data_IF_703704275169
#
_entry.id   IF_703704275169
#
_cell.length_a   1.000
_cell.length_b   1.000
_cell.length_c   1.000
_cell.angle_alpha   90.00
_cell.angle_beta   90.00
_cell.angle_gamma   90.00
#
_symmetry.space_group_name_H-M   'P 1'
#
loop_
_entity.id
_entity.type
_entity.pdbx_description
1 polymer ?
#
# COMPACT_ATOMS: atom_id res chain seq x y z
N UNK A 1 8.66 18.51 13.00
CA UNK A 1 8.60 18.41 14.25
C UNK A 1 7.26 18.80 14.95
N UNK A 2 6.29 19.06 14.08
CA UNK A 2 5.13 18.94 14.51
C UNK A 2 4.32 18.18 15.06
N UNK A 3 4.88 16.80 15.21
CA UNK A 3 4.39 15.55 15.65
C UNK A 3 4.99 15.10 17.12
N UNK A 4 5.99 15.76 17.34
CA UNK A 4 6.91 15.80 18.94
C UNK A 4 5.86 16.20 19.99
N UNK A 5 5.38 17.33 20.19
CA UNK A 5 4.12 17.74 20.92
C UNK A 5 3.17 16.91 21.74
N UNK A 6 2.42 16.08 20.57
CA UNK A 6 1.95 15.01 20.54
C UNK A 6 2.06 13.71 21.78
N UNK A 7 3.10 13.83 22.22
CA UNK A 7 3.81 13.00 23.64
C UNK A 7 4.75 13.55 24.30
N UNK A 8 4.16 14.78 24.43
CA UNK A 8 4.67 15.94 25.17
C UNK A 8 6.37 16.17 25.49
N UNK A 9 6.72 16.20 24.24
CA UNK A 9 7.81 16.83 23.75
C UNK A 9 7.90 18.54 23.42
N UNK A 10 8.06 19.59 24.36
CA UNK A 10 7.60 21.05 23.47
C UNK A 10 8.50 22.01 24.25
N UNK A 11 9.53 21.32 24.97
CA UNK A 11 10.29 22.55 25.47
C UNK A 11 12.14 22.30 24.51
N UNK A 12 12.11 23.15 23.91
CA UNK A 12 13.21 23.45 23.23
C UNK A 12 14.48 24.01 24.19
N UNK A 13 15.29 22.81 24.28
CA UNK A 13 17.18 22.73 24.60
C UNK A 13 17.41 23.57 24.11
N UNK A 14 17.77 25.10 23.60
CA UNK A 14 18.30 26.27 22.85
C UNK A 14 19.79 25.75 22.82
N UNK A 15 20.36 25.84 24.32
CA UNK A 15 21.97 25.27 24.43
C UNK A 15 22.20 24.01 23.74
N UNK A 16 21.43 23.13 23.33
CA UNK A 16 22.22 21.86 22.80
C UNK A 16 21.32 21.66 21.23
N UNK A 17 20.35 22.63 21.26
CA UNK A 17 20.15 22.60 19.78
C UNK A 17 20.95 23.83 18.50
N UNK A 18 20.80 22.99 17.34
CA UNK A 18 21.50 23.56 15.92
C UNK A 18 20.61 23.72 14.95
N UNK A 19 21.38 24.62 13.90
CA UNK A 19 20.46 24.46 12.52
C UNK A 19 20.19 23.46 12.14
N UNK A 20 20.71 22.37 12.53
CA UNK A 20 20.55 20.69 11.50
C UNK A 20 19.93 19.97 12.51
N UNK A 21 19.87 20.27 13.61
CA UNK A 21 19.60 19.34 14.75
C UNK A 21 19.01 19.92 16.05
N UNK A 22 17.33 20.04 16.68
CA UNK A 22 16.85 20.33 17.18
C UNK A 22 16.48 19.40 18.29
N UNK A 23 16.73 19.78 19.84
CA UNK A 23 16.72 19.07 21.01
C UNK A 23 15.19 19.24 22.23
N UNK A 24 14.73 18.58 21.84
CA UNK A 24 13.35 18.69 22.19
C UNK A 24 13.50 17.87 24.07
N UNK A 25 12.78 18.61 24.97
CA UNK A 25 12.35 17.97 26.44
C UNK A 25 10.99 18.06 26.62
N UNK A 26 11.07 16.73 27.31
CA UNK A 26 9.46 16.18 27.90
C UNK A 26 9.50 16.95 29.39
N UNK A 27 8.69 17.63 29.49
CA UNK A 27 8.28 17.74 31.17
C UNK A 27 7.93 16.74 32.16
N UNK A 28 7.31 16.09 31.68
CA UNK A 28 6.81 14.89 32.78
C UNK A 28 7.75 14.12 33.51
N UNK A 29 9.00 13.93 32.59
CA UNK A 29 10.03 12.82 33.13
C UNK A 29 11.30 13.02 33.03
N UNK A 30 11.61 13.77 32.20
CA UNK A 30 12.84 14.68 31.61
C UNK A 30 13.45 14.23 30.70
N UNK A 31 12.37 13.67 29.72
CA UNK A 31 12.63 13.04 28.48
C UNK A 31 13.18 13.72 27.44
N UNK A 32 14.25 13.42 27.34
CA UNK A 32 14.95 14.11 25.94
C UNK A 32 15.49 13.69 24.45
N UNK A 33 15.07 14.22 23.06
CA UNK A 33 15.40 13.28 21.89
C UNK A 33 16.19 14.91 21.01
N UNK A 34 16.48 14.06 20.53
CA UNK A 34 17.28 14.76 19.22
C UNK A 34 16.50 14.44 17.80
N UNK A 35 15.97 15.89 17.26
CA UNK A 35 15.49 15.59 15.54
C UNK A 35 16.63 16.08 14.97
N UNK A 36 17.08 15.62 13.59
CA UNK A 36 18.00 15.99 12.95
C UNK A 36 17.53 15.74 11.55
N UNK A 37 18.14 16.05 10.58
CA UNK A 37 18.13 15.16 9.13
C UNK A 37 19.12 14.69 8.87
N UNK A 38 18.95 13.36 8.57
CA UNK A 38 19.71 12.31 8.06
C UNK A 38 20.71 12.11 6.75
N UNK A 39 21.90 11.52 6.75
CA UNK A 39 22.14 11.93 5.15
C UNK A 39 21.15 11.75 3.95
N UNK A 40 20.25 10.89 3.87
CA UNK A 40 19.28 10.56 3.06
C UNK A 40 18.19 11.75 2.66
N UNK A 41 18.55 13.08 3.94
CA UNK A 41 17.33 13.93 3.97
C UNK A 41 16.05 13.58 4.34
N UNK A 42 16.27 12.29 4.85
CA UNK A 42 15.50 12.23 6.05
C UNK A 42 14.78 12.68 7.35
N UNK A 43 13.95 12.92 8.02
CA UNK A 43 13.51 13.16 9.66
C UNK A 43 13.73 12.13 10.24
N UNK A 44 15.17 12.10 10.97
CA UNK A 44 15.56 11.09 12.13
C UNK A 44 15.53 11.62 13.91
N UNK A 45 15.16 10.84 14.22
CA UNK A 45 14.89 11.00 15.97
C UNK A 45 16.10 10.23 16.61
N UNK A 46 16.33 10.69 18.11
CA UNK A 46 17.43 9.91 18.97
C UNK A 46 16.89 10.35 20.03
N UNK A 47 16.54 9.10 20.88
CA UNK A 47 16.25 9.48 22.52
C UNK A 47 17.28 8.83 23.16
N UNK A 48 17.77 9.89 23.98
CA UNK A 48 18.73 9.87 24.85
C UNK A 48 18.84 9.20 25.78
N UNK A 49 17.50 8.93 26.64
CA UNK A 49 17.19 8.59 27.34
C UNK A 49 17.38 6.94 27.35
N UNK A 50 16.53 6.35 26.02
CA UNK A 50 16.36 5.16 25.90
C UNK A 50 17.65 4.45 24.97
N UNK A 51 19.01 5.69 24.28
CA UNK A 51 19.74 5.07 23.61
C UNK A 51 19.58 4.25 22.31
N UNK A 52 18.27 4.88 21.78
CA UNK A 52 17.82 4.52 20.47
C UNK A 52 17.46 5.53 19.91
N UNK A 53 17.29 5.07 18.15
CA UNK A 53 16.53 6.55 17.35
C UNK A 53 15.97 5.78 16.43
N UNK A 54 15.59 6.91 15.45
CA UNK A 54 14.97 5.75 14.26
C UNK A 54 14.06 7.19 13.38
N UNK A 55 13.09 6.94 12.43
CA UNK A 55 12.16 7.76 11.53
C UNK A 55 11.28 8.00 12.77
N UNK A 56 10.29 9.17 12.17
CA UNK A 56 9.02 9.22 12.55
C UNK A 56 8.29 7.80 13.01
N UNK A 57 8.26 6.96 11.91
CA UNK A 57 7.67 5.49 12.60
C UNK A 57 7.92 5.17 13.24
N UNK A 58 9.37 4.98 13.63
CA UNK A 58 10.08 4.21 14.89
C UNK A 58 9.67 5.23 16.34
N UNK A 59 9.68 6.44 15.88
CA UNK A 59 9.15 6.94 17.17
C UNK A 59 7.79 7.15 17.88
N UNK A 60 6.89 7.08 16.58
CA UNK A 60 5.51 6.97 16.75
C UNK A 60 5.24 5.13 17.80
N UNK A 61 5.58 4.26 16.90
CA UNK A 61 5.90 2.79 17.09
C UNK A 61 6.33 2.95 19.11
N UNK A 62 7.30 3.29 19.22
CA UNK A 62 7.88 3.36 20.12
C UNK A 62 7.24 3.84 21.23
N UNK A 63 6.85 5.23 21.24
CA UNK A 63 5.58 5.55 22.14
C UNK A 63 4.04 5.06 22.23
N UNK A 64 3.34 4.72 21.25
CA UNK A 64 2.47 4.01 21.06
C UNK A 64 2.12 2.50 21.14
N UNK A 65 2.84 1.55 21.25
CA UNK A 65 3.57 0.07 21.12
C UNK A 65 2.59 0.02 19.83
N UNK A 66 2.51 0.61 18.73
CA UNK A 66 1.47 -0.06 17.92
C UNK A 66 2.32 -0.70 16.74
N UNK A 67 1.39 -1.11 16.18
CA UNK A 67 3.00 -1.82 14.70
C UNK A 67 2.74 -1.25 13.59
N UNK A 68 3.60 -1.17 12.84
CA UNK A 68 4.00 -0.53 11.55
C UNK A 68 2.83 -0.09 10.42
N UNK A 69 1.81 -0.63 10.46
CA UNK A 69 0.62 -1.03 9.89
C UNK A 69 -0.36 0.55 10.35
N UNK A 70 -0.13 0.20 11.64
CA UNK A 70 -1.12 0.90 12.79
C UNK A 70 -0.65 2.11 12.82
N UNK A 71 0.85 2.61 12.59
CA UNK A 71 1.51 3.80 12.67
C UNK A 71 1.07 4.72 11.92
N UNK A 72 1.41 3.58 10.43
CA UNK A 72 1.15 4.37 9.41
C UNK A 72 -0.19 4.73 9.11
N UNK A 73 -1.40 4.65 9.48
CA UNK A 73 -2.96 4.96 10.11
C UNK A 73 -3.03 5.66 10.63
N UNK A 74 -1.76 6.11 11.59
CA UNK A 74 -2.36 7.01 13.20
C UNK A 74 -1.45 8.26 11.98
N UNK A 75 -0.35 8.32 11.25
CA UNK A 75 0.26 9.28 11.10
C UNK A 75 -0.70 9.79 10.17
N UNK A 76 -1.17 8.86 8.75
CA UNK A 76 -2.15 9.63 7.97
C UNK A 76 -3.19 10.32 8.78
N UNK A 77 -3.79 10.03 9.37
CA UNK A 77 -5.26 10.58 10.30
C UNK A 77 -4.31 12.17 10.69
N UNK A 78 -3.04 12.50 11.26
CA UNK A 78 -3.12 13.25 11.72
C UNK A 78 -2.20 14.88 10.69
N UNK A 79 -1.81 13.55 9.71
CA UNK A 79 -1.36 14.59 8.29
C UNK A 79 -2.79 14.94 7.72
N UNK A 80 -4.02 14.45 7.61
CA UNK A 80 -5.13 14.62 6.98
C UNK A 80 -5.81 15.90 7.03
N UNK A 81 -5.61 16.23 8.76
CA UNK A 81 -6.36 17.40 9.67
C UNK A 81 -5.41 18.25 9.47
N UNK A 82 -4.76 18.78 8.24
CA UNK A 82 -3.50 19.80 8.43
C UNK A 82 -3.39 20.32 6.99
N UNK A 83 -3.69 19.73 5.49
CA UNK A 83 -3.77 19.88 4.51
C UNK A 83 -4.64 21.11 3.77
N UNK A 84 -4.23 22.04 3.97
CA UNK A 84 -4.37 23.47 3.66
C UNK A 84 -3.08 24.20 3.33
N UNK A 85 -1.40 23.27 3.05
CA UNK A 85 -0.63 23.91 2.12
C UNK A 85 0.54 23.54 2.65
N UNK A 86 0.49 22.10 1.03
CA UNK A 86 1.79 21.70 0.82
C UNK A 86 2.07 21.71 -0.52
N UNK A 87 2.89 23.16 -0.70
CA UNK A 87 3.47 23.54 -2.22
C UNK A 87 4.58 22.48 -2.61
N UNK A 88 4.10 21.49 -3.54
CA UNK A 88 5.06 20.52 -3.96
C UNK A 88 6.61 21.13 -4.63
N UNK A 89 7.37 21.18 -3.32
CA UNK A 89 8.72 21.17 -3.66
C UNK A 89 9.45 19.67 -4.14
N UNK A 90 10.06 20.42 -5.38
CA UNK A 90 10.61 19.61 -6.57
C UNK A 90 10.92 18.24 -5.57
N UNK A 91 10.47 16.86 -5.79
CA UNK A 91 11.21 15.89 -5.47
C UNK A 91 12.62 16.27 -5.72
N UNK A 92 13.93 15.89 -4.86
CA UNK A 92 15.22 15.43 -5.36
C UNK A 92 15.69 14.24 -5.88
N UNK A 93 16.17 13.98 -6.70
CA UNK A 93 16.38 13.04 -7.91
C UNK A 93 16.94 11.93 -6.87
N UNK A 94 15.93 10.59 -6.68
CA UNK A 94 16.29 9.41 -6.01
C UNK A 94 17.94 9.12 -5.93
N UNK A 95 18.43 8.87 -5.25
CA UNK A 95 19.88 8.19 -5.74
C UNK A 95 19.97 6.97 -5.59
N UNK A 96 20.30 7.01 -6.89
CA UNK A 96 20.37 5.47 -7.71
C UNK A 96 19.13 4.83 -7.92
N UNK A 97 18.73 4.52 -8.68
CA UNK A 97 17.51 3.87 -9.12
C UNK A 97 18.24 2.59 -9.50
N UNK A 98 18.32 1.21 -9.11
CA UNK A 98 18.84 -0.21 -9.61
C UNK A 98 18.53 0.37 -11.00
N UNK A 99 19.71 0.14 -11.71
CA UNK A 99 19.07 -0.69 -13.19
C UNK A 99 18.47 -1.45 -13.41
N UNK A 100 17.22 -1.63 -13.81
CA UNK A 100 16.23 -2.12 -14.63
C UNK A 100 16.97 -3.45 -14.87
N UNK A 101 16.34 -4.57 -14.04
CA UNK A 101 16.61 -5.78 -14.56
C UNK A 101 15.87 -6.97 -14.82
N UNK A 102 15.15 -6.67 -15.77
CA UNK A 102 14.31 -7.64 -16.17
C UNK A 102 14.41 -9.44 -15.96
N UNK A 103 15.79 -9.97 -16.33
CA UNK A 103 15.78 -11.10 -16.48
C UNK A 103 16.18 -11.84 -14.84
N UNK A 104 16.39 -10.96 -14.15
CA UNK A 104 16.72 -11.36 -12.62
C UNK A 104 15.01 -11.07 -12.26
N UNK A 105 14.11 -10.35 -12.27
CA UNK A 105 12.71 -10.31 -12.19
C UNK A 105 12.29 -12.01 -12.39
N UNK A 106 12.50 -12.13 -14.06
CA UNK A 106 11.44 -13.27 -14.20
C UNK A 106 12.41 -14.44 -13.87
N UNK A 107 13.78 -14.65 -13.33
CA UNK A 107 14.30 -15.67 -12.39
C UNK A 107 13.93 -15.85 -11.05
N UNK A 108 13.40 -14.67 -10.70
CA UNK A 108 12.94 -14.59 -8.82
C UNK A 108 11.31 -14.84 -9.33
N UNK A 109 10.67 -14.75 -10.42
CA UNK A 109 9.16 -15.18 -10.70
C UNK A 109 9.03 -16.43 -11.07
N UNK A 110 9.80 -17.16 -11.81
CA UNK A 110 10.04 -18.85 -11.24
C UNK A 110 10.27 -19.01 -10.49
N UNK A 111 11.03 -18.88 -9.91
CA UNK A 111 11.60 -19.24 -8.09
C UNK A 111 10.16 -19.64 -7.35
N UNK A 112 8.84 -18.91 -7.82
CA UNK A 112 7.91 -18.69 -7.10
C UNK A 112 6.74 -19.95 -7.16
N UNK A 113 6.05 -20.68 -6.68
CA UNK A 113 5.10 -21.30 -6.91
C UNK A 113 3.93 -20.95 -6.49
N UNK A 114 2.91 -20.74 -7.04
CA UNK A 114 1.18 -20.72 -6.72
C UNK A 114 0.73 -21.35 -5.13
N UNK A 115 0.06 -20.41 -4.42
CA UNK A 115 -0.63 -20.65 -3.24
C UNK A 115 -1.32 -22.22 -3.60
N UNK A 116 -0.91 -23.01 -2.86
CA UNK A 116 -1.91 -24.29 -2.38
C UNK A 116 -1.80 -25.17 -1.49
N UNK A 117 -1.48 -24.45 0.21
CA UNK A 117 -1.80 -24.60 1.02
C UNK A 117 -1.99 -23.38 2.02
N UNK A 118 -2.53 -23.75 3.33
CA UNK A 118 -2.84 -22.62 4.49
C UNK A 118 -1.85 -21.65 4.70
N UNK A 119 -1.60 -19.92 4.40
CA UNK A 119 -0.52 -19.34 4.89
C UNK A 119 -1.23 -18.78 6.04
N UNK A 120 -0.87 -18.33 6.88
CA UNK A 120 -0.79 -17.79 8.38
C UNK A 120 -0.88 -16.11 8.09
N UNK A 121 0.34 -15.83 7.01
CA UNK A 121 -0.11 -14.10 6.46
C UNK A 121 -1.08 -13.42 6.13
N UNK A 122 -2.09 -14.24 4.98
CA UNK A 122 -2.91 -14.59 4.25
C UNK A 122 -4.43 -14.35 5.35
N UNK A 123 -4.21 -15.65 6.25
CA UNK A 123 -5.46 -15.59 7.44
C UNK A 123 -5.44 -14.65 8.62
N UNK A 124 -4.52 -14.26 8.54
CA UNK A 124 -4.59 -12.81 9.41
C UNK A 124 -5.03 -11.69 8.98
N UNK A 125 -4.88 -12.33 7.56
CA UNK A 125 -5.96 -10.82 6.53
C UNK A 125 -7.08 -11.23 6.45
N UNK A 126 -7.32 -12.39 6.91
CA UNK A 126 -9.49 -12.90 6.28
C UNK A 126 -9.33 -13.19 4.67
N UNK A 127 -8.27 -13.54 4.69
CA UNK A 127 -8.23 -14.36 2.81
C UNK A 127 -7.57 -16.00 3.16
N UNK A 128 -8.67 -16.82 3.10
CA UNK A 128 -8.67 -17.71 3.17
C UNK A 128 -8.03 -18.73 1.88
N UNK A 129 -7.84 -20.15 2.06
CA UNK A 129 -6.98 -20.77 1.18
C UNK A 129 -7.92 -20.77 -0.46
N UNK A 130 -9.27 -20.97 -0.39
CA UNK A 130 -10.36 -21.11 -1.26
C UNK A 130 -10.49 -20.01 -1.94
N UNK A 131 -10.52 -19.07 -1.29
CA UNK A 131 -10.49 -17.76 -2.02
C UNK A 131 -9.58 -17.49 -3.21
N UNK A 132 -7.88 -18.17 -3.00
CA UNK A 132 -7.10 -17.57 -3.93
C UNK A 132 -7.21 -19.33 -5.21
N UNK A 133 -7.79 -20.42 -4.37
CA UNK A 133 -7.60 -21.27 -5.16
C UNK A 133 -8.41 -22.03 -6.59
N UNK A 134 -9.77 -21.55 -5.99
CA UNK A 134 -10.78 -20.94 -7.05
C UNK A 134 -10.73 -19.44 -8.42
N UNK A 135 -10.13 -20.04 -9.57
CA UNK A 135 -10.82 -19.63 -10.50
C UNK A 135 -9.78 -18.43 -11.15
N UNK A 136 -10.45 -17.47 -10.21
CA UNK A 136 -9.48 -16.31 -10.30
C UNK A 136 -8.46 -15.78 -10.10
N UNK A 137 -7.55 -16.23 -9.31
CA UNK A 137 -6.32 -15.52 -8.15
C UNK A 137 -5.69 -16.94 -8.18
N UNK A 138 -5.60 -18.28 -9.12
CA UNK A 138 -4.61 -18.83 -9.20
C UNK A 138 -3.77 -18.61 -10.04
N UNK A 139 -2.32 -18.51 -9.53
CA UNK A 139 -1.22 -17.94 -10.13
C UNK A 139 -1.04 -16.55 -9.34
N UNK A 140 -1.85 -16.01 -9.60
CA UNK A 140 -1.93 -13.90 -9.38
C UNK A 140 -1.52 -13.95 -7.86
N UNK A 141 -1.65 -14.99 -6.93
CA UNK A 141 -1.14 -15.15 -5.33
C UNK A 141 0.11 -16.44 -5.66
N UNK A 142 0.98 -15.65 -5.16
CA UNK A 142 2.20 -17.07 -5.08
C UNK A 142 3.32 -16.66 -3.71
N UNK A 143 4.34 -17.93 -3.57
CA UNK A 143 5.03 -17.75 -2.33
C UNK A 143 6.24 -17.96 -2.99
N UNK A 144 7.60 -17.62 -2.35
CA UNK A 144 8.79 -17.73 -2.26
C UNK A 144 9.25 -18.83 -1.15
N UNK A 145 10.53 -19.44 -1.81
CA UNK A 145 10.90 -20.29 -0.61
C UNK A 145 11.67 -19.88 0.80
N UNK A 146 11.20 -18.17 0.96
CA UNK A 146 11.01 -17.92 1.73
C UNK A 146 9.67 -18.04 2.90
N UNK A 147 8.77 -18.50 2.35
CA UNK A 147 7.31 -18.69 2.46
C UNK A 147 6.99 -17.26 2.81
N UNK A 148 6.91 -15.95 1.60
CA UNK A 148 6.28 -15.33 1.79
C UNK A 148 5.05 -14.97 0.87
N UNK A 149 4.39 -14.44 1.00
CA UNK A 149 2.77 -14.02 -0.33
C UNK A 149 4.07 -13.17 -1.28
N UNK A 150 3.77 -13.55 -2.37
CA UNK A 150 4.52 -12.93 -3.72
C UNK A 150 3.34 -12.40 -4.75
N UNK A 151 2.88 -11.11 -5.02
CA UNK A 151 2.21 -10.56 -5.85
C UNK A 151 3.20 -9.93 -6.61
N UNK A 152 2.89 -10.99 -8.35
CA UNK A 152 3.57 -10.34 -9.27
C UNK A 152 2.73 -9.49 -10.17
N UNK A 153 4.02 -8.22 -10.72
CA UNK A 153 2.99 -7.10 -11.66
C UNK A 153 3.84 -7.25 -12.74
N UNK A 154 2.94 -7.03 -13.62
CA UNK A 154 2.93 -6.82 -14.89
C UNK A 154 3.11 -5.55 -15.61
N UNK A 155 3.83 -5.71 -16.84
CA UNK A 155 3.40 -4.48 -17.80
C UNK A 155 3.63 -5.21 -19.18
N UNK A 156 3.54 -4.55 -19.85
CA UNK A 156 3.33 -4.97 -21.48
C UNK A 156 4.38 -5.64 -22.06
N UNK A 157 5.47 -6.08 -21.49
CA UNK A 157 6.24 -7.60 -21.91
C UNK A 157 6.15 -8.15 -21.23
N UNK A 158 4.94 -8.69 -20.34
CA UNK A 158 4.96 -9.64 -19.16
C UNK A 158 6.13 -9.01 -17.68
N UNK A 159 6.13 -10.16 -17.07
CA UNK A 159 6.59 -10.02 -15.50
C UNK A 159 7.59 -8.56 -15.41
N UNK A 160 7.02 -7.57 -14.54
CA UNK A 160 7.52 -6.66 -13.92
C UNK A 160 8.26 -6.21 -12.80
N UNK A 161 7.84 -6.78 -11.64
CA UNK A 161 8.28 -7.09 -10.60
C UNK A 161 7.55 -7.85 -9.49
N UNK A 162 7.98 -8.31 -8.32
CA UNK A 162 7.32 -8.72 -7.22
C UNK A 162 7.08 -7.94 -6.24
N UNK A 163 5.72 -7.93 -5.60
CA UNK A 163 5.95 -7.54 -4.19
C UNK A 163 5.50 -8.74 -3.25
N UNK A 164 6.47 -8.55 -2.15
CA UNK A 164 6.63 -9.88 -1.54
C UNK A 164 6.05 -8.93 0.34
N UNK A 165 5.52 -9.90 0.61
CA UNK A 165 4.78 -9.34 2.08
C UNK A 165 4.60 -10.30 3.07
N UNK A 166 4.57 -10.33 3.99
CA UNK A 166 4.75 -11.55 5.25
C UNK A 166 3.72 -10.21 6.56
N UNK A 167 3.76 -11.02 7.88
CA UNK A 167 2.97 -10.71 8.96
C UNK A 167 4.22 -8.84 9.42
N UNK A 168 5.52 -9.40 9.30
CA UNK A 168 6.21 -8.14 9.45
C UNK A 168 7.08 -7.38 8.34
N UNK A 169 6.85 -7.63 6.95
CA UNK A 169 7.56 -7.72 6.06
C UNK A 169 6.71 -7.38 4.74
N UNK A 170 7.34 -6.55 4.28
CA UNK A 170 7.26 -5.83 2.99
C UNK A 170 8.00 -5.22 2.30
N UNK A 171 8.50 -5.92 0.81
CA UNK A 171 9.49 -5.60 0.07
C UNK A 171 9.00 -5.49 -1.43
N UNK A 172 9.53 -4.86 -2.41
CA UNK A 172 9.69 -5.19 -3.56
C UNK A 172 11.04 -5.14 -4.49
N UNK A 173 10.95 -6.27 -5.77
CA UNK A 173 11.91 -6.68 -6.11
C UNK A 173 12.76 -6.12 -6.58
N UNK A 174 14.20 -5.78 -6.08
CA UNK A 174 14.99 -4.70 -6.27
C UNK A 174 15.22 -5.27 -7.79
N UNK A 175 15.43 -3.71 -8.25
CA UNK A 175 15.75 -3.59 -10.05
C UNK A 175 14.60 -4.18 -10.73
N UNK A 176 13.74 -4.12 -9.96
CA UNK A 176 12.24 -4.18 -10.44
C UNK A 176 11.60 -3.21 -11.17
N UNK A 177 10.89 -3.39 -11.77
CA UNK A 177 9.54 -2.17 -12.19
C UNK A 177 8.26 -1.66 -12.13
N UNK A 178 7.74 -1.05 -11.07
CA UNK A 178 6.13 -1.22 -10.70
C UNK A 178 5.37 -1.52 -12.30
N UNK A 179 4.97 -2.36 -12.28
CA UNK A 179 3.50 -2.79 -13.27
C UNK A 179 2.94 -2.58 -12.71
N UNK A 180 1.49 -3.29 -13.22
CA UNK A 180 0.04 -3.83 -12.29
C UNK A 180 -0.30 -5.15 -11.42
N UNK A 181 -0.52 -5.37 -10.69
CA UNK A 181 -0.79 -6.54 -10.15
C UNK A 181 -2.51 -6.54 -10.64
N UNK A 182 -2.48 -7.91 -11.38
CA UNK A 182 -3.70 -8.75 -12.11
C UNK A 182 -4.37 -9.70 -11.46
N UNK A 183 -5.50 -10.42 -10.97
CA UNK A 183 -5.56 -11.77 -11.41
C UNK A 183 -6.01 -12.27 -12.58
N UNK A 184 -6.48 -13.45 -12.87
CA UNK A 184 -6.12 -14.47 -14.09
C UNK A 184 -7.33 -14.14 -14.81
N UNK A 185 -7.07 -13.48 -16.59
CA UNK A 185 -8.13 -13.20 -17.17
C UNK A 185 -8.69 -13.99 -17.59
N UNK A 186 -10.37 -13.88 -17.64
CA UNK A 186 -11.43 -14.63 -18.72
C UNK A 186 -11.60 -14.35 -19.78
N UNK A 187 -11.96 -14.73 -20.72
CA UNK A 187 -12.84 -14.19 -22.21
C UNK A 187 -14.53 -14.08 -21.97
N UNK A 188 -14.72 -14.33 -20.42
CA UNK A 188 -16.31 -14.00 -20.02
C UNK A 188 -16.18 -12.65 -19.16
N UNK A 189 -15.39 -11.82 -19.05
CA UNK A 189 -15.02 -11.06 -18.29
C UNK A 189 -16.08 -9.70 -18.78
N UNK A 190 -16.58 -9.30 -17.83
CA UNK A 190 -17.96 -8.00 -18.00
C UNK A 190 -17.19 -6.97 -17.18
N UNK A 191 -16.31 -6.99 -16.14
CA UNK A 191 -16.42 -5.93 -15.14
C UNK A 191 -14.75 -5.88 -14.91
N UNK A 192 -14.19 -4.63 -14.67
CA UNK A 192 -12.80 -4.25 -14.03
C UNK A 192 -13.26 -3.68 -12.92
N UNK A 193 -12.37 -4.23 -11.93
CA UNK A 193 -12.55 -3.40 -10.58
C UNK A 193 -10.72 -3.39 -10.09
N UNK A 194 -10.54 -1.86 -9.80
CA UNK A 194 -8.92 -1.27 -9.71
C UNK A 194 -8.68 -0.97 -8.34
N UNK A 195 -7.62 -1.65 -7.63
CA UNK A 195 -7.77 -1.21 -6.30
C UNK A 195 -6.62 -0.55 -6.07
N UNK A 196 -6.37 -0.36 -4.84
CA UNK A 196 -4.86 0.50 -4.35
C UNK A 196 -3.78 -1.06 -4.07
N UNK A 197 -4.02 -2.12 -3.35
CA UNK A 197 -3.32 -2.87 -3.04
C UNK A 197 -3.52 -4.42 -3.58
N UNK A 198 -3.10 -5.41 -3.79
CA UNK A 198 -3.29 -6.67 -4.07
C UNK A 198 -4.12 -7.46 -2.71
N UNK A 199 -3.87 -6.45 -1.92
CA UNK A 199 -4.96 -7.41 -0.53
C UNK A 199 -6.25 -6.82 -0.25
N UNK A 200 -6.19 -5.77 -0.70
CA UNK A 200 -7.91 -5.06 -1.00
C UNK A 200 -8.50 -5.75 -2.21
N UNK A 201 -7.47 -5.96 -3.42
CA UNK A 201 -8.70 -6.94 -4.57
C UNK A 201 -9.15 -7.92 -3.96
N UNK A 202 -8.03 -9.22 -3.37
CA UNK A 202 -8.81 -9.89 -2.46
C UNK A 202 -9.85 -10.03 -1.52
N UNK A 203 -9.58 -8.91 -0.87
CA UNK A 203 -10.73 -8.91 -0.36
C UNK A 203 -11.81 -8.00 -0.11
N UNK A 204 -11.42 -7.19 -1.17
CA UNK A 204 -12.93 -6.67 -2.33
C UNK A 204 -13.72 -7.76 -2.97
N UNK A 205 -13.27 -9.14 -3.60
CA UNK A 205 -13.48 -10.07 -4.21
C UNK A 205 -14.54 -11.02 -3.57
N UNK A 206 -13.70 -11.14 -2.03
CA UNK A 206 -14.65 -11.86 -1.55
C UNK A 206 -16.08 -11.39 -0.89
N UNK A 207 -15.48 -10.11 -0.14
CA UNK A 207 -16.68 -9.07 0.20
C UNK A 207 -17.73 -9.18 -1.15
N UNK A 208 -17.60 -8.76 -2.11
CA UNK A 208 -18.44 -8.62 -3.52
C UNK A 208 -19.11 -9.70 -4.10
N UNK A 209 -18.43 -10.82 -3.64
CA UNK A 209 -18.89 -11.93 -4.84
C UNK A 209 -19.57 -12.34 -5.63
N UNK A 210 -18.26 -12.22 -6.81
CA UNK A 210 -19.39 -12.47 -7.92
C UNK A 210 -19.72 -13.64 -8.59
N UNK A 211 -20.50 -14.00 -8.25
CA UNK A 211 -21.62 -15.51 -8.37
C UNK A 211 -21.14 -15.83 -9.94
N UNK A 212 -20.94 -15.21 -10.86
CA UNK A 212 -20.43 -15.32 -12.13
C UNK A 212 -19.45 -15.81 -12.49
N UNK A 213 -18.08 -15.06 -11.56
CA UNK A 213 -16.85 -14.96 -11.75
C UNK A 213 -16.76 -13.93 -13.56
N UNK A 214 -17.23 -13.14 -13.53
CA UNK A 214 -17.16 -12.56 -14.64
C UNK A 214 -16.38 -10.80 -13.86
N UNK A 215 -15.91 -10.74 -13.21
CA UNK A 215 -14.95 -9.63 -12.68
C UNK A 215 -13.28 -9.91 -13.00
N UNK A 216 -12.64 -9.43 -13.03
CA UNK A 216 -11.15 -8.96 -13.38
C UNK A 216 -10.57 -8.13 -12.56
N UNK A 217 -9.60 -8.35 -11.70
CA UNK A 217 -8.86 -7.37 -10.64
C UNK A 217 -7.70 -6.66 -10.85
N UNK A 218 -7.33 -5.38 -10.62
CA UNK A 218 -6.20 -4.70 -10.58
C UNK A 218 -5.60 -4.68 -9.22
N UNK A 219 -4.39 -4.10 -9.32
CA UNK A 219 -3.93 -3.30 -8.34
C UNK A 219 -2.87 -2.35 -8.68
N UNK A 220 -2.33 -1.12 -8.43
CA UNK A 220 -1.47 -0.35 -8.60
C UNK A 220 -0.14 -0.30 -7.84
N UNK A 221 -0.96 -0.86 -6.67
CA UNK A 221 0.76 -1.07 -5.54
C UNK A 221 0.79 -0.01 -4.98
N UNK A 222 -0.17 1.11 -4.29
CA UNK A 222 0.51 2.53 -3.91
C UNK A 222 0.84 3.50 -5.23
N UNK A 223 1.51 4.79 -4.67
CA UNK A 223 1.79 5.74 -5.43
C UNK A 223 2.06 5.07 -7.03
N UNK A 224 0.51 5.73 -8.20
CA UNK A 224 0.99 5.57 -9.37
C UNK A 224 2.09 6.18 -9.88
N UNK A 225 3.29 5.80 -10.52
CA UNK A 225 4.62 5.94 -11.40
C UNK A 225 3.78 6.54 -12.58
N UNK A 226 4.67 7.53 -13.49
CA UNK A 226 4.29 7.73 -15.13
C UNK A 226 4.24 6.67 -15.47
N UNK A 227 4.62 5.27 -15.49
CA UNK A 227 5.07 4.71 -16.43
C UNK A 227 4.01 3.90 -16.14
N UNK A 228 3.18 3.28 -14.82
CA UNK A 228 1.85 2.59 -14.42
C UNK A 228 0.90 3.39 -15.27
N UNK A 229 0.80 4.63 -15.22
CA UNK A 229 -0.17 5.58 -16.08
C UNK A 229 -0.02 5.29 -17.91
N UNK A 230 0.60 4.75 -18.38
CA UNK A 230 0.97 4.31 -19.35
C UNK A 230 0.44 2.99 -19.39
N UNK A 231 0.47 1.87 -18.64
CA UNK A 231 -0.19 0.85 -18.21
C UNK A 231 -1.91 0.69 -17.70
N UNK A 232 -1.71 1.85 -17.30
CA UNK A 232 -3.54 1.91 -16.82
C UNK A 232 -3.90 2.92 -17.97
N UNK A 233 -3.55 3.64 -19.09
CA UNK A 233 -3.84 4.42 -20.37
C UNK A 233 -4.50 3.17 -21.12
N UNK A 234 -3.42 2.28 -21.83
CA UNK A 234 -3.62 1.03 -22.45
C UNK A 234 -5.09 -0.44 -21.64
N UNK A 235 -5.15 0.24 -20.83
CA UNK A 235 -6.46 -1.05 -19.88
C UNK A 235 -7.56 -0.39 -20.02
N UNK A 236 -7.53 1.25 -19.73
CA UNK A 236 -8.92 1.75 -19.68
C UNK A 236 -9.43 1.89 -20.97
N UNK A 237 -8.21 2.17 -22.23
CA UNK A 237 -8.83 2.07 -23.31
C UNK A 237 -9.53 0.99 -23.93
N UNK A 238 -8.43 -0.13 -23.56
CA UNK A 238 -9.18 -1.50 -24.23
C UNK A 238 -10.34 -1.44 -23.73
N UNK A 239 -11.11 -1.35 -21.99
CA UNK A 239 -11.99 -1.95 -21.30
C UNK A 239 -12.87 -1.09 -21.85
N UNK A 240 -12.85 0.09 -22.16
CA UNK A 240 -13.74 0.81 -22.81
C UNK A 240 -14.43 0.58 -24.18
N UNK A 241 -13.24 0.30 -25.33
CA UNK A 241 -13.89 -0.42 -26.50
C UNK A 241 -14.17 -1.71 -26.28
N UNK A 242 -14.25 -2.62 -24.84
CA UNK A 242 -15.07 -3.77 -25.24
C UNK A 242 -16.63 -3.63 -24.10
N UNK A 243 -16.59 -2.39 -23.57
CA UNK A 243 -17.85 -1.96 -22.84
C UNK A 243 -17.95 -2.53 -21.65
N UNK A 244 -16.37 -3.03 -20.86
CA UNK A 244 -16.78 -3.28 -19.59
C UNK A 244 -17.24 -2.67 -18.47
N UNK A 245 -17.63 -2.97 -17.91
CA UNK A 245 -17.60 -1.96 -16.40
C UNK A 245 -16.63 -1.80 -15.79
N UNK A 246 -16.24 -0.65 -15.30
CA UNK A 246 -14.95 -0.31 -14.91
C UNK A 246 -15.64 0.31 -13.67
N UNK A 247 -14.78 -0.35 -12.38
CA UNK A 247 -14.86 -0.32 -10.66
C UNK A 247 -13.95 0.28 -10.61
N UNK A 248 -13.64 1.53 -9.31
CA UNK A 248 -12.86 2.24 -8.86
C UNK A 248 -12.92 2.34 -7.19
N UNK A 249 -12.24 1.17 -6.82
CA UNK A 249 -12.41 0.20 -5.63
C UNK A 249 -10.89 0.95 -4.72
N UNK A 250 -10.65 2.16 -4.35
CA UNK A 250 -9.80 2.51 -3.93
C UNK A 250 -10.07 2.51 -2.47
N UNK A 251 -9.01 2.57 -1.89
CA UNK A 251 -9.22 2.88 0.16
C UNK A 251 -9.88 4.23 -0.22
N UNK A 252 -10.78 4.31 1.39
CA UNK A 252 -11.45 5.22 1.57
C UNK A 252 -10.87 6.54 2.28
N UNK A 253 -10.02 6.92 1.99
CA UNK A 253 -8.73 7.96 2.59
C UNK A 253 -8.61 9.27 1.45
N UNK A 254 -7.76 10.35 1.98
CA UNK A 254 -7.74 11.54 0.73
C UNK A 254 -6.85 10.70 0.07
N UNK A 255 -5.80 9.72 -0.09
CA UNK A 255 -5.10 8.63 -1.13
C UNK A 255 -5.82 8.12 -2.11
N UNK A 256 -7.11 7.52 -1.72
CA UNK A 256 -7.69 7.14 -2.65
C UNK A 256 -8.63 7.89 -3.40
N UNK A 257 -8.92 8.75 -2.37
CA UNK A 257 -10.05 10.34 -3.09
C UNK A 257 -8.95 11.14 -4.59
N UNK A 258 -7.75 10.75 -4.07
CA UNK A 258 -6.96 12.00 -4.97
C UNK A 258 -7.15 10.68 -6.40
N UNK A 259 -6.80 9.47 -6.07
CA UNK A 259 -6.31 8.27 -7.35
C UNK A 259 -7.92 8.63 -7.92
N UNK A 260 -9.32 8.66 -7.63
CA UNK A 260 -10.46 8.99 -8.38
C UNK A 260 -10.78 9.71 -9.15
N UNK A 261 -10.20 11.34 -8.36
CA UNK A 261 -10.24 12.71 -8.70
C UNK A 261 -8.83 12.62 -10.65
N UNK A 262 -7.67 11.86 -10.28
CA UNK A 262 -6.92 11.90 -11.26
C UNK A 262 -7.60 10.58 -12.41
N UNK A 263 -8.27 9.95 -11.57
CA UNK A 263 -8.64 8.75 -13.31
C UNK A 263 -9.89 9.16 -13.77
N UNK A 264 -10.78 10.06 -13.02
CA UNK A 264 -11.83 10.97 -13.90
C UNK A 264 -11.46 12.28 -14.62
N UNK A 265 -10.47 12.67 -14.31
CA UNK A 265 -10.19 13.86 -15.04
C UNK A 265 -9.03 13.63 -15.82
N UNK A 266 -8.34 12.17 -16.09
CA UNK A 266 -7.77 11.77 -17.36
C UNK A 266 -8.97 11.46 -18.11
N UNK A 267 -9.51 10.67 -17.57
CA UNK A 267 -10.65 10.10 -18.49
C UNK A 267 -11.91 10.83 -18.79
N UNK A 268 -12.21 11.91 -18.97
CA UNK A 268 -13.60 12.31 -18.68
C UNK A 268 -14.77 11.68 -19.40
N UNK A 269 -14.23 11.01 -20.67
CA UNK A 269 -15.49 10.28 -21.35
C UNK A 269 -15.89 8.93 -20.86
N UNK A 270 -14.92 8.12 -19.58
CA UNK A 270 -15.38 6.97 -18.97
C UNK A 270 -16.05 7.26 -17.92
N UNK A 271 -17.30 6.29 -17.87
CA UNK A 271 -18.53 6.18 -16.62
C UNK A 271 -17.50 5.27 -15.75
N UNK A 272 -17.05 5.77 -15.04
CA UNK A 272 -16.41 4.73 -13.49
C UNK A 272 -17.50 4.57 -13.05
N UNK A 273 -17.74 3.40 -11.71
CA UNK A 273 -18.31 3.35 -10.38
C UNK A 273 -17.43 3.37 -9.21
N UNK A 274 -17.79 4.04 -8.44
CA UNK A 274 -16.90 4.50 -7.38
C UNK A 274 -17.91 3.15 -5.96
N UNK A 275 -16.91 2.30 -5.83
CA UNK A 275 -17.38 1.55 -5.01
C UNK A 275 -15.90 1.42 -3.64
N UNK A 276 -16.59 1.62 -2.31
CA UNK A 276 -15.50 2.76 -1.44
C UNK A 276 -15.75 1.78 -0.32
N UNK A 277 -14.86 1.47 0.71
CA UNK A 277 -14.90 0.99 1.79
C UNK A 277 -15.80 2.16 2.67
N UNK A 278 -17.04 1.62 3.60
CA UNK A 278 -17.93 2.49 4.18
C UNK A 278 -17.45 3.24 4.95
N UNK A 279 -16.46 3.35 5.63
CA UNK A 279 -15.73 4.19 6.57
C UNK A 279 -14.84 5.18 6.45
N UNK A 280 -14.45 6.34 6.64
CA UNK A 280 -13.69 7.13 5.87
C UNK A 280 -12.03 6.18 7.10
N UNK A 281 -11.07 6.64 6.24
CA UNK A 281 -9.42 6.02 6.39
C UNK A 281 -9.93 4.53 6.70
N UNK A 282 -10.93 3.32 6.19
CA UNK A 282 -10.40 2.24 5.82
C UNK A 282 -10.08 1.70 4.42
N UNK A 283 -9.55 0.06 4.43
CA UNK A 283 -9.19 -0.04 3.24
C UNK A 283 -10.19 -1.35 3.11
N UNK A 284 -10.22 -2.32 2.15
CA UNK A 284 -11.10 -2.98 1.64
C UNK A 284 -10.79 -4.58 2.71
N UNK A 285 -9.75 -4.49 2.99
CA UNK A 285 -9.02 -5.57 3.84
C UNK A 285 -9.77 -5.36 5.57
N UNK A 286 -9.85 -3.90 6.19
CA UNK A 286 -10.23 -3.51 7.04
C UNK A 286 -11.90 -3.69 7.35
N UNK A 287 -12.72 -3.66 5.94
CA UNK A 287 -13.93 -4.19 5.86
C UNK A 287 -14.16 -5.62 6.01
N UNK A 288 -13.31 -6.62 4.99
CA UNK A 288 -13.33 -7.80 5.41
C UNK A 288 -13.07 -8.48 6.71
N UNK A 289 -12.18 -7.75 7.65
CA UNK A 289 -11.51 -8.44 9.02
C UNK A 289 -12.79 -8.42 10.39
N UNK A 290 -13.18 -6.66 9.94
CA UNK A 290 -14.06 -5.98 10.84
C UNK A 290 -15.45 -6.92 10.40
N UNK A 291 -15.90 -7.42 9.31
CA UNK A 291 -16.98 -8.03 9.18
C UNK A 291 -16.84 -9.80 9.81
N UNK A 292 -15.86 -10.18 9.32
CA UNK A 292 -15.53 -11.48 10.50
C UNK A 292 -15.32 -11.51 12.24
N UNK A 293 -14.52 -10.33 12.20
CA UNK A 293 -14.45 -10.12 14.09
C UNK A 293 -16.38 -9.90 14.30
N UNK A 294 -17.09 -9.51 13.58
CA UNK A 294 -18.39 -9.90 13.44
C UNK A 294 -19.66 -11.50 13.92
N UNK A 295 -18.70 -11.90 13.40
CA UNK A 295 -18.92 -13.36 12.86
C UNK A 295 -19.94 -13.11 11.93
N UNK A 296 -20.09 -12.40 10.88
CA UNK A 296 -20.48 -11.84 9.54
C UNK A 296 -19.88 -12.91 8.62
N UNK A 297 -21.07 -14.08 8.47
CA UNK A 297 -19.84 -15.18 7.29
C UNK A 297 -19.88 -14.33 6.01
N UNK A 298 -19.12 -14.19 5.51
CA UNK A 298 -18.95 -13.49 4.24
C UNK A 298 -18.38 -14.93 3.11
N UNK A 299 -19.64 -15.23 3.08
CA UNK A 299 -20.06 -16.24 1.68
C UNK A 299 -19.15 -16.54 0.49
N UNK A 300 -18.35 -17.17 0.47
CA UNK A 300 -17.26 -17.69 -0.49
C UNK A 300 -18.09 -18.03 -1.92
#
# INVERSE_FOLDING_TARGET
MEYAPTYNYTELDRNQSSRTCVVLRRQADDGKIAVSRGHDGHWVYYDFRRGKGGSILDFVMQHTGCNLGQTRKELRKSLCCNVNSFSHTALLPNPRSAAKNRQKVAREYAETTPITRHHGYLESRGIDLESILVGRFAGAVRVDRYRNVCFPYFDFKGIAGIERRNHNFKCYTKGGRKGLWRSTLKESDSKAVICEAPIDALSYAKLRHDKNDRTRYFAIGGQISRFQWELVDGLIKKYSSEKMDIFLAFDNDPAGKNYIQQFQGRYSGVLFTLDLPPQECQDWNDVLQNKQSMGIKVTT
#
